data_IF_898722333132
#
_entry.id   IF_898722333132
#
_cell.length_a   1.000
_cell.length_b   1.000
_cell.length_c   1.000
_cell.angle_alpha   90.00
_cell.angle_beta   90.00
_cell.angle_gamma   90.00
#
_symmetry.space_group_name_H-M   'P 1'
#
loop_
_entity.id
_entity.type
_entity.pdbx_description
1 polymer ?
#
# COMPACT_ATOMS: atom_id res chain seq x y z
N UNK A 1 21.56 28.01 7.99
CA UNK A 1 20.60 27.02 6.90
C UNK A 1 19.20 27.51 6.56
N UNK A 2 18.95 27.86 5.82
CA UNK A 2 18.09 29.32 5.29
C UNK A 2 16.72 28.10 4.47
N UNK A 3 15.61 28.41 5.20
CA UNK A 3 14.66 27.71 5.18
C UNK A 3 13.33 28.14 3.71
N UNK A 4 14.03 29.09 2.88
CA UNK A 4 13.81 29.77 1.95
C UNK A 4 13.46 28.67 0.52
N UNK A 5 14.15 27.63 0.39
CA UNK A 5 14.41 27.20 -0.99
C UNK A 5 13.45 25.99 -1.12
N UNK A 6 12.55 25.55 -0.39
CA UNK A 6 11.72 24.05 -0.24
C UNK A 6 10.46 24.76 -1.41
N UNK A 7 10.24 25.62 -1.97
CA UNK A 7 9.12 26.13 -3.36
C UNK A 7 9.77 25.55 -4.68
N UNK A 8 10.03 24.38 -4.58
CA UNK A 8 9.89 23.69 -5.88
C UNK A 8 9.11 22.46 -5.57
N UNK A 9 7.60 22.90 -5.80
CA UNK A 9 6.40 21.25 -5.75
C UNK A 9 6.60 21.23 -7.21
N UNK A 10 6.69 19.60 -7.71
CA UNK A 10 6.40 18.78 -8.69
C UNK A 10 5.91 18.97 -9.24
N UNK A 11 5.50 19.14 -10.44
CA UNK A 11 3.70 19.72 -10.85
C UNK A 11 2.69 18.79 -11.55
N UNK A 12 3.10 17.34 -10.73
CA UNK A 12 1.85 16.43 -11.17
C UNK A 12 0.68 15.98 -9.25
N UNK A 13 1.11 16.62 -8.74
CA UNK A 13 0.02 16.63 -8.01
C UNK A 13 -1.27 16.83 -8.23
N UNK A 14 -2.11 15.68 -8.49
CA UNK A 14 -3.62 15.58 -8.51
C UNK A 14 -4.15 16.75 -7.74
N UNK A 15 -5.08 17.77 -7.69
CA UNK A 15 -5.55 18.76 -7.30
C UNK A 15 -7.17 17.37 -6.57
N UNK A 16 -7.33 17.58 -5.65
CA UNK A 16 -8.85 17.41 -5.66
C UNK A 16 -9.58 18.15 -6.30
N UNK A 17 -10.62 17.50 -6.75
CA UNK A 17 -11.75 18.36 -7.41
C UNK A 17 -12.53 18.67 -6.60
N UNK A 18 -12.80 20.02 -6.43
CA UNK A 18 -14.15 19.80 -4.96
C UNK A 18 -15.07 19.25 -5.52
N UNK A 19 -16.25 19.02 -4.62
CA UNK A 19 -17.46 18.29 -5.15
C UNK A 19 -18.16 19.28 -5.19
N UNK A 20 -19.40 19.15 -6.22
CA UNK A 20 -20.30 20.13 -6.36
C UNK A 20 -21.75 20.35 -5.63
N UNK A 21 -21.90 21.47 -5.04
CA UNK A 21 -22.70 21.65 -3.53
C UNK A 21 -24.61 20.68 -4.58
N UNK A 22 -24.85 20.16 -3.63
CA UNK A 22 -26.26 19.51 -3.86
C UNK A 22 -27.38 20.03 -4.08
N UNK A 23 -27.96 20.15 -5.30
CA UNK A 23 -28.72 20.63 -5.82
C UNK A 23 -30.11 19.68 -5.29
N UNK A 24 -31.11 20.52 -4.85
CA UNK A 24 -32.17 20.22 -4.28
C UNK A 24 -32.86 18.85 -5.02
N UNK A 25 -33.79 18.02 -4.25
CA UNK A 25 -34.98 17.75 -4.63
C UNK A 25 -35.88 17.98 -5.44
N UNK A 26 -36.39 17.57 -6.34
CA UNK A 26 -37.89 16.50 -6.62
C UNK A 26 -37.87 15.63 -7.42
N UNK A 27 -38.55 14.84 -7.16
CA UNK A 27 -39.16 13.82 -7.87
C UNK A 27 -38.40 12.60 -8.28
N UNK A 28 -38.50 11.35 -7.68
CA UNK A 28 -39.62 10.32 -8.25
C UNK A 28 -40.55 9.55 -7.87
N UNK A 29 -41.27 9.24 -9.19
CA UNK A 29 -42.90 8.70 -9.13
C UNK A 29 -42.44 7.57 -9.35
N UNK A 30 -43.43 6.47 -8.53
CA UNK A 30 -43.80 4.84 -9.13
C UNK A 30 -42.84 3.99 -9.57
N UNK A 31 -42.29 3.18 -9.85
CA UNK A 31 -42.26 1.91 -10.21
C UNK A 31 -40.72 1.42 -9.22
N UNK A 32 -41.25 -0.03 -8.44
CA UNK A 32 -40.63 -1.05 -7.88
C UNK A 32 -39.31 -0.89 -8.77
N UNK A 33 -37.88 -0.57 -8.03
CA UNK A 33 -36.98 -1.94 -7.85
C UNK A 33 -36.02 -1.05 -6.81
N UNK A 34 -36.37 -0.25 -6.36
CA UNK A 34 -34.56 0.18 -5.59
C UNK A 34 -34.89 0.88 -4.46
N UNK A 35 -35.49 0.18 -3.51
CA UNK A 35 -36.23 0.43 -2.24
C UNK A 35 -35.25 -0.53 -1.66
N UNK A 36 -33.86 -1.09 -2.03
CA UNK A 36 -33.33 -2.06 -0.88
C UNK A 36 -31.84 -1.71 -1.01
N UNK A 37 -31.56 -0.58 -0.93
CA UNK A 37 -30.25 -0.16 -0.67
C UNK A 37 -30.16 0.98 0.60
N UNK A 38 -30.42 -0.68 1.85
CA UNK A 38 -29.77 -0.44 3.17
C UNK A 38 -29.11 0.73 3.77
N UNK A 39 -29.87 1.52 4.35
CA UNK A 39 -29.05 2.18 5.35
C UNK A 39 -28.18 1.44 6.09
N UNK A 40 -27.20 1.31 6.31
CA UNK A 40 -26.27 0.85 7.05
C UNK A 40 -25.85 2.19 7.95
N UNK A 41 -26.57 2.07 9.14
CA UNK A 41 -25.99 3.04 10.28
C UNK A 41 -24.90 2.11 10.48
N UNK A 42 -23.84 2.96 9.26
CA UNK A 42 -22.23 2.63 9.98
C UNK A 42 -22.85 3.59 11.41
N UNK A 43 -22.47 3.26 12.45
CA UNK A 43 -22.03 3.53 13.60
C UNK A 43 -21.40 4.53 13.93
N UNK A 44 -21.11 5.73 13.76
CA UNK A 44 -20.32 6.83 14.23
C UNK A 44 -20.20 6.94 15.71
N UNK A 45 -19.05 5.69 15.95
CA UNK A 45 -18.57 6.10 17.82
C UNK A 45 -17.70 7.20 17.76
N UNK A 46 -17.58 7.59 18.84
CA UNK A 46 -16.44 8.85 19.36
C UNK A 46 -15.72 8.19 20.34
N UNK A 47 -14.38 8.25 19.81
CA UNK A 47 -13.40 7.75 20.96
C UNK A 47 -12.62 9.30 21.58
N UNK A 48 -12.16 9.40 22.42
CA UNK A 48 -11.15 10.17 23.41
C UNK A 48 -9.81 9.44 23.25
N UNK A 49 -8.81 10.22 22.49
CA UNK A 49 -7.48 10.24 22.80
C UNK A 49 -7.00 11.16 23.49
N UNK A 50 -6.02 10.53 23.85
CA UNK A 50 -5.16 11.42 24.68
C UNK A 50 -3.63 12.21 23.46
N UNK A 51 -2.93 13.53 23.52
CA UNK A 51 -2.33 13.25 23.05
C UNK A 51 -1.67 14.86 23.98
N UNK A 52 -0.18 14.53 24.16
CA UNK A 52 0.44 15.17 25.18
C UNK A 52 -0.01 15.98 26.58
N UNK A 53 -0.94 15.03 26.80
CA UNK A 53 -1.82 15.08 28.16
C UNK A 53 -2.93 16.12 27.62
N UNK A 54 -3.21 16.11 26.71
CA UNK A 54 -4.68 16.88 25.96
C UNK A 54 -5.93 16.29 25.34
N UNK A 55 -6.81 16.23 25.90
CA UNK A 55 -8.11 14.75 25.58
C UNK A 55 -8.79 15.87 24.28
N UNK A 56 -9.04 14.85 23.29
CA UNK A 56 -8.83 14.89 21.81
C UNK A 56 -10.22 14.22 21.70
N UNK A 57 -11.54 14.47 20.66
CA UNK A 57 -12.51 13.84 20.46
C UNK A 57 -12.53 13.32 18.81
N UNK A 58 -12.29 11.86 18.52
CA UNK A 58 -12.00 11.43 16.98
C UNK A 58 -13.72 10.79 16.99
N UNK A 59 -13.94 10.97 15.83
CA UNK A 59 -15.11 10.11 14.93
C UNK A 59 -14.60 8.93 14.36
N UNK A 60 -15.08 7.62 14.66
CA UNK A 60 -14.54 6.62 13.75
C UNK A 60 -15.54 5.43 13.94
N UNK A 61 -15.48 4.91 12.50
CA UNK A 61 -16.40 4.17 12.44
C UNK A 61 -16.56 2.92 13.05
N UNK A 62 -17.03 2.53 13.71
CA UNK A 62 -17.38 1.05 14.78
C UNK A 62 -16.90 -0.05 14.35
N UNK A 63 -15.63 -0.26 15.50
CA UNK A 63 -14.47 -1.31 15.37
C UNK A 63 -13.24 -0.89 14.88
N UNK A 64 -12.92 0.33 14.88
CA UNK A 64 -11.42 0.60 14.64
C UNK A 64 -11.20 1.39 16.01
N UNK A 65 -11.83 1.46 16.76
CA UNK A 65 -11.19 2.57 17.97
C UNK A 65 -10.22 2.13 18.94
N UNK A 66 -9.35 0.79 18.60
CA UNK A 66 -8.45 0.51 18.75
C UNK A 66 -7.05 0.53 18.19
N UNK A 67 -7.14 0.55 16.97
CA UNK A 67 -6.23 1.34 15.61
C UNK A 67 -6.23 2.83 15.56
N UNK A 68 -7.15 3.27 16.13
CA UNK A 68 -6.68 4.71 16.38
C UNK A 68 -6.21 5.67 17.57
N UNK A 69 -6.39 4.50 18.95
CA UNK A 69 -5.70 4.74 19.86
C UNK A 69 -4.13 4.80 19.95
N UNK A 70 -3.87 3.36 19.08
CA UNK A 70 -2.59 3.07 18.74
C UNK A 70 -1.55 4.37 17.75
N UNK A 71 -2.97 4.50 16.59
CA UNK A 71 -2.40 6.05 16.41
C UNK A 71 -2.01 7.12 17.03
N UNK A 72 -2.71 7.25 18.24
CA UNK A 72 -2.52 8.46 18.89
C UNK A 72 -1.49 8.20 20.15
N UNK A 73 -1.07 7.38 21.00
CA UNK A 73 -0.11 6.85 20.96
C UNK A 73 1.16 7.13 20.34
N UNK A 74 1.22 6.46 19.20
CA UNK A 74 2.80 6.75 18.69
C UNK A 74 2.88 8.14 18.50
N UNK A 75 1.56 8.78 17.65
CA UNK A 75 1.27 10.67 17.56
C UNK A 75 2.22 11.35 18.91
N UNK A 76 1.90 10.79 20.41
CA UNK A 76 2.44 10.95 21.41
C UNK A 76 3.62 10.76 21.90
N UNK A 77 3.98 9.61 21.14
CA UNK A 77 5.50 9.43 21.73
C UNK A 77 6.33 10.38 20.51
N UNK A 78 5.84 10.34 19.71
CA UNK A 78 6.58 11.79 18.89
C UNK A 78 6.53 12.94 19.09
N UNK A 79 5.69 13.42 19.71
CA UNK A 79 5.41 14.85 20.17
C UNK A 79 6.01 14.62 20.97
N UNK A 80 6.38 13.78 21.88
CA UNK A 80 6.75 13.73 23.14
C UNK A 80 9.02 13.90 22.57
N UNK A 81 8.93 12.80 21.83
CA UNK A 81 10.53 13.13 21.51
C UNK A 81 11.02 14.60 20.59
N UNK A 82 9.76 15.28 20.11
CA UNK A 82 10.09 16.80 19.49
C UNK A 82 10.10 17.68 20.53
N UNK A 83 9.42 17.56 22.05
CA UNK A 83 9.59 18.30 22.74
C UNK A 83 10.83 17.98 23.88
N UNK A 84 11.54 16.98 23.66
CA UNK A 84 12.98 16.69 24.07
C UNK A 84 13.47 17.48 23.48
N UNK A 85 13.62 17.66 21.89
CA UNK A 85 14.87 18.52 21.28
C UNK A 85 14.22 19.81 21.40
N UNK A 86 13.41 20.55 21.00
CA UNK A 86 13.07 21.73 20.78
C UNK A 86 12.66 22.61 22.20
N UNK A 87 12.26 21.85 23.29
CA UNK A 87 11.86 22.21 24.37
C UNK A 87 10.28 22.58 24.46
N UNK A 88 9.88 23.53 25.21
CA UNK A 88 8.45 23.93 25.21
C UNK A 88 8.21 24.84 24.33
N UNK A 89 8.38 24.67 23.13
CA UNK A 89 7.59 25.75 21.96
C UNK A 89 6.21 25.50 21.82
N UNK A 90 5.08 25.94 22.65
CA UNK A 90 3.60 26.17 22.37
C UNK A 90 3.21 24.88 21.51
N UNK A 91 2.21 23.65 22.11
CA UNK A 91 1.62 22.76 21.95
C UNK A 91 1.36 22.59 20.48
N UNK A 92 0.70 23.64 19.31
CA UNK A 92 0.49 23.57 18.31
C UNK A 92 1.56 23.74 17.36
N UNK A 93 2.65 23.76 17.40
CA UNK A 93 3.85 24.22 16.78
C UNK A 93 4.62 22.55 16.80
N UNK A 94 4.41 22.22 18.42
CA UNK A 94 4.62 20.64 18.20
C UNK A 94 4.60 20.05 17.91
N UNK A 95 2.96 19.63 17.79
CA UNK A 95 2.01 18.81 17.06
C UNK A 95 2.24 18.81 15.58
N UNK A 96 2.24 20.19 14.91
CA UNK A 96 2.50 20.03 13.37
C UNK A 96 3.78 19.73 13.29
N UNK A 97 5.01 19.71 13.94
CA UNK A 97 6.83 19.01 13.72
C UNK A 97 6.20 17.86 13.72
N UNK A 98 5.78 17.49 15.10
CA UNK A 98 5.68 15.42 14.81
C UNK A 98 5.02 15.16 13.60
N UNK A 99 3.70 15.77 13.46
CA UNK A 99 3.00 15.09 12.20
C UNK A 99 3.74 15.39 10.82
N UNK A 100 4.38 16.46 11.07
CA UNK A 100 5.58 15.97 9.42
C UNK A 100 6.73 14.96 9.55
N UNK A 101 6.66 14.76 10.79
CA UNK A 101 7.83 14.10 10.92
C UNK A 101 7.47 12.67 10.37
N UNK A 102 6.21 12.56 10.57
CA UNK A 102 5.41 10.82 11.14
C UNK A 102 4.92 10.99 9.35
N UNK A 103 4.69 11.90 8.59
CA UNK A 103 4.52 11.81 7.54
C UNK A 103 5.50 11.73 6.58
N UNK A 104 6.90 12.37 7.18
CA UNK A 104 7.72 12.16 5.82
C UNK A 104 8.18 10.86 6.54
N UNK A 105 8.15 9.97 7.57
CA UNK A 105 8.48 8.29 7.82
C UNK A 105 7.28 7.65 6.65
N UNK A 106 5.89 8.06 6.81
CA UNK A 106 5.33 7.23 5.81
C UNK A 106 5.42 7.48 4.40
N UNK A 107 6.18 8.23 3.86
CA UNK A 107 6.32 8.88 3.02
C UNK A 107 7.60 7.90 2.01
N UNK A 108 8.92 8.22 2.93
CA UNK A 108 9.67 7.47 2.93
C UNK A 108 9.53 5.17 2.61
N UNK A 109 8.47 5.09 3.58
CA UNK A 109 7.85 3.66 3.76
C UNK A 109 7.23 3.37 2.52
N UNK A 110 6.65 3.72 1.76
CA UNK A 110 5.88 3.95 0.64
C UNK A 110 6.79 3.87 -0.21
N UNK A 111 7.63 4.64 -0.59
CA UNK A 111 8.91 4.62 -1.50
C UNK A 111 9.47 3.10 -1.22
N UNK A 112 10.37 2.82 -0.40
CA UNK A 112 10.58 1.44 -0.01
C UNK A 112 9.48 0.28 -0.68
N UNK A 113 8.43 0.29 -0.37
CA UNK A 113 7.77 -0.68 -0.66
C UNK A 113 7.39 -0.58 -1.70
N UNK A 114 7.30 0.55 -2.80
CA UNK A 114 7.14 0.75 -4.16
C UNK A 114 8.84 -0.35 -4.79
N UNK A 115 9.23 0.34 -4.41
CA UNK A 115 10.90 -0.30 -4.51
C UNK A 115 10.96 -1.92 -4.49
N UNK A 116 10.89 -2.20 -3.14
CA UNK A 116 10.36 -3.85 -3.18
C UNK A 116 9.64 -4.53 -3.60
N UNK A 117 8.21 -4.04 -4.02
CA UNK A 117 7.65 -4.48 -4.97
C UNK A 117 8.07 -4.46 -6.65
N UNK A 118 8.86 -3.79 -7.18
CA UNK A 118 9.48 -3.54 -8.51
C UNK A 118 10.37 -4.41 -8.24
N UNK A 119 11.17 -4.73 -7.34
CA UNK A 119 12.49 -5.88 -7.68
C UNK A 119 11.46 -7.09 -7.44
N UNK A 120 11.04 -7.24 -6.21
CA UNK A 120 10.23 -8.34 -6.78
C UNK A 120 9.47 -9.20 -7.61
N UNK A 121 8.79 -8.19 -8.70
CA UNK A 121 8.50 -8.13 -10.09
C UNK A 121 9.52 -8.61 -10.81
N UNK A 122 10.47 -8.10 -10.71
CA UNK A 122 12.11 -8.29 -11.95
C UNK A 122 12.42 -9.57 -11.60
N UNK A 123 12.58 -10.03 -10.32
CA UNK A 123 12.69 -11.54 -9.89
C UNK A 123 11.72 -12.53 -10.31
N UNK A 124 10.55 -11.97 -10.13
CA UNK A 124 9.56 -13.23 -10.99
C UNK A 124 9.80 -13.11 -12.35
N UNK A 125 9.89 -12.43 -12.98
CA UNK A 125 9.90 -12.48 -14.38
C UNK A 125 11.31 -13.07 -14.78
N UNK A 126 12.39 -12.77 -14.27
CA UNK A 126 13.73 -13.70 -14.57
C UNK A 126 13.29 -14.71 -14.08
N UNK A 127 12.61 -15.16 -12.76
CA UNK A 127 12.46 -16.89 -12.58
C UNK A 127 11.77 -17.41 -14.29
N UNK A 128 10.41 -16.76 -13.97
CA UNK A 128 9.84 -16.83 -15.14
C UNK A 128 10.85 -17.19 -16.88
N UNK A 129 11.62 -16.42 -16.83
CA UNK A 129 12.30 -16.49 -18.12
C UNK A 129 12.86 -17.76 -17.93
N UNK A 130 13.86 -18.28 -16.67
CA UNK A 130 14.58 -18.96 -16.80
C UNK A 130 14.43 -20.77 -16.31
N UNK A 131 12.87 -20.67 -16.21
CA UNK A 131 11.77 -21.86 -16.01
C UNK A 131 11.42 -22.36 -17.30
N UNK A 132 11.22 -21.38 -18.25
CA UNK A 132 10.83 -21.36 -19.59
C UNK A 132 11.73 -22.08 -20.40
N UNK A 133 13.32 -21.27 -20.16
CA UNK A 133 14.15 -21.50 -20.94
C UNK A 133 14.96 -23.56 -20.58
N UNK A 134 14.78 -23.61 -19.27
CA UNK A 134 15.12 -25.28 -18.25
C UNK A 134 14.01 -25.71 -18.89
N UNK A 135 12.80 -25.63 -19.35
CA UNK A 135 11.55 -26.47 -20.51
C UNK A 135 12.47 -27.15 -21.39
N UNK A 136 12.13 -25.54 -22.02
CA UNK A 136 13.22 -25.94 -23.65
C UNK A 136 14.12 -26.50 -23.97
N UNK A 137 15.40 -26.17 -22.74
CA UNK A 137 16.33 -27.41 -22.23
C UNK A 137 16.07 -29.05 -22.41
N UNK A 138 15.12 -29.10 -21.62
CA UNK A 138 14.51 -30.09 -20.91
C UNK A 138 14.07 -31.06 -22.45
N UNK A 139 13.00 -29.73 -23.04
CA UNK A 139 12.85 -30.96 -23.90
C UNK A 139 13.46 -31.19 -25.41
N UNK A 140 14.34 -30.25 -25.40
CA UNK A 140 15.14 -30.88 -26.28
C UNK A 140 16.22 -32.38 -26.00
N UNK A 141 16.53 -31.83 -24.55
CA UNK A 141 17.17 -33.55 -24.11
C UNK A 141 16.57 -34.67 -24.32
N UNK A 142 14.73 -34.27 -23.98
CA UNK A 142 14.47 -36.01 -24.27
C UNK A 142 14.60 -36.40 -25.44
N UNK A 143 14.06 -35.50 -26.74
CA UNK A 143 14.32 -35.48 -27.80
C UNK A 143 15.87 -36.02 -28.59
N UNK A 144 16.85 -35.68 -27.83
CA UNK A 144 18.39 -36.18 -28.32
C UNK A 144 18.18 -37.90 -28.01
N UNK A 145 17.39 -37.65 -26.40
CA UNK A 145 17.73 -39.11 -25.74
C UNK A 145 17.26 -40.27 -26.53
N UNK A 146 15.59 -39.86 -26.65
CA UNK A 146 14.88 -41.12 -27.70
C UNK A 146 15.78 -41.18 -29.05
N UNK A 147 16.18 -40.22 -29.60
CA UNK A 147 17.24 -40.46 -30.89
C UNK A 147 18.59 -41.10 -30.61
N UNK A 148 18.87 -40.95 -29.16
CA UNK A 148 20.39 -42.00 -29.18
C UNK A 148 19.88 -43.38 -28.61
N UNK A 149 18.29 -43.47 -28.04
CA UNK A 149 18.31 -44.90 -27.83
C UNK A 149 17.27 -45.40 -28.76
N UNK A 150 16.87 -44.93 -29.85
CA UNK A 150 16.61 -45.46 -31.38
C UNK A 150 17.84 -46.00 -32.13
N UNK A 151 19.04 -45.25 -32.05
CA UNK A 151 20.08 -45.56 -32.73
C UNK A 151 20.85 -47.20 -31.87
N UNK A 152 20.76 -46.93 -30.85
CA UNK A 152 21.02 -48.46 -29.65
C UNK A 152 20.76 -49.43 -29.90
N UNK A 153 19.39 -49.66 -30.19
CA UNK A 153 17.64 -50.43 -30.78
C UNK A 153 18.52 -50.88 -32.35
N UNK A 154 18.61 -49.81 -32.85
CA UNK A 154 19.10 -50.34 -34.18
C UNK A 154 20.53 -51.06 -34.39
N UNK A 155 21.25 -50.90 -33.72
CA UNK A 155 23.12 -51.46 -33.34
C UNK A 155 22.62 -52.45 -32.72
N UNK A 156 21.58 -53.39 -31.74
CA UNK A 156 21.37 -54.21 -31.19
C UNK A 156 20.95 -55.23 -32.17
N UNK A 157 20.12 -54.79 -32.68
CA UNK A 157 19.26 -55.62 -33.85
C UNK A 157 20.54 -56.09 -34.95
N UNK A 158 21.53 -55.03 -35.15
CA UNK A 158 22.43 -55.67 -35.95
C UNK A 158 24.06 -56.73 -35.81
N UNK A 159 23.48 -56.70 -33.91
CA UNK A 159 24.67 -57.91 -33.28
C UNK A 159 24.21 -59.20 -32.95
N UNK A 160 22.76 -58.89 -32.79
CA UNK A 160 21.98 -60.10 -32.56
C UNK A 160 21.35 -61.42 -33.62
N UNK A 161 22.35 -60.96 -34.77
CA UNK A 161 22.22 -61.98 -36.41
C UNK A 161 23.39 -61.91 -36.11
#
# INVERSE_FOLDING_TARGET
MNWTSCAARPANWPTPRRPPPARSMRRCRASVQFCTQTRRSDGMAHVIVQVNGRPYTMQCPEGEEAHLRDLAELLDSEVQRVKTSVGNVGDIRMLVMAGLMVADRLSEAITKIQALEEQVNGLREAKNAAQLEALEVQASLGERLMVASERLEVLAQHLGK
#
